data_IF_219323893189
#
_entry.id   IF_219323893189
#
_cell.length_a   1.000
_cell.length_b   1.000
_cell.length_c   1.000
_cell.angle_alpha   90.00
_cell.angle_beta   90.00
_cell.angle_gamma   90.00
#
_symmetry.space_group_name_H-M   'P 1'
#
loop_
_entity.id
_entity.type
_entity.pdbx_description
1 polymer ?
#
# COMPACT_ATOMS: atom_id res chain seq x y z
N UNK A 1 8.11 -56.52 34.12
CA UNK A 1 8.06 -55.17 34.37
C UNK A 1 6.47 -54.91 33.17
N UNK A 2 5.44 -54.62 33.78
CA UNK A 2 4.34 -54.15 32.62
C UNK A 2 4.28 -52.81 32.49
N UNK A 3 4.70 -52.77 30.87
CA UNK A 3 4.28 -51.21 30.75
C UNK A 3 2.51 -51.16 30.53
N UNK A 4 2.55 -50.35 31.71
CA UNK A 4 0.79 -49.89 31.50
C UNK A 4 0.97 -48.42 30.47
N UNK A 5 1.00 -48.41 28.80
CA UNK A 5 1.00 -47.24 28.17
C UNK A 5 -0.16 -46.50 28.76
N UNK A 6 -0.31 -45.24 29.58
CA UNK A 6 -1.31 -44.31 29.81
C UNK A 6 -2.21 -44.03 28.39
N UNK A 7 -3.47 -44.26 28.12
CA UNK A 7 -4.21 -43.68 27.23
C UNK A 7 -3.91 -42.21 27.02
N UNK A 8 -3.09 -41.27 27.62
CA UNK A 8 -2.90 -39.93 27.46
C UNK A 8 -2.13 -40.06 26.14
N UNK A 9 -0.88 -40.66 26.06
CA UNK A 9 0.08 -40.65 25.60
C UNK A 9 -0.18 -41.09 24.30
N UNK A 10 -1.05 -42.32 24.08
CA UNK A 10 -1.87 -42.71 22.66
C UNK A 10 -2.83 -41.74 22.20
N UNK A 11 -3.55 -41.01 22.97
CA UNK A 11 -4.22 -39.77 22.15
C UNK A 11 -3.89 -39.24 21.86
N UNK A 12 -2.46 -38.34 22.41
CA UNK A 12 -1.64 -37.53 21.81
C UNK A 12 -1.07 -37.57 20.82
N UNK A 13 -0.48 -39.17 20.40
CA UNK A 13 -0.17 -39.49 19.22
C UNK A 13 -0.72 -39.92 18.22
N UNK A 14 -2.08 -39.75 18.48
CA UNK A 14 -3.11 -39.91 16.96
C UNK A 14 -3.93 -38.50 16.79
N UNK A 15 -3.42 -37.57 17.59
CA UNK A 15 -4.29 -35.71 17.67
C UNK A 15 -2.32 -35.38 16.68
N UNK A 16 -1.70 -35.90 17.19
CA UNK A 16 -0.23 -35.22 15.60
C UNK A 16 -0.25 -35.99 14.70
N UNK A 17 -0.77 -37.02 14.15
CA UNK A 17 -1.40 -38.11 13.26
C UNK A 17 -2.78 -37.25 12.18
N UNK A 18 -3.46 -36.57 13.17
CA UNK A 18 -4.63 -36.01 12.76
C UNK A 18 -4.30 -34.76 12.24
N UNK A 19 -3.23 -34.17 13.18
CA UNK A 19 -3.06 -32.72 12.56
C UNK A 19 -2.59 -32.97 10.97
N UNK A 20 -3.61 -33.06 9.99
CA UNK A 20 -3.36 -32.57 8.94
C UNK A 20 -3.03 -31.04 8.97
N UNK A 21 -1.90 -30.52 8.89
CA UNK A 21 -1.61 -29.22 8.11
C UNK A 21 -2.20 -29.14 7.24
N UNK A 22 -3.37 -28.38 6.66
CA UNK A 22 -3.73 -28.14 5.34
C UNK A 22 -2.67 -27.34 4.63
N UNK A 23 -1.52 -28.38 3.62
CA UNK A 23 -0.63 -27.77 3.09
C UNK A 23 -1.55 -27.81 1.82
N UNK A 24 -1.55 -25.97 1.69
CA UNK A 24 -2.16 -25.29 0.52
C UNK A 24 -1.10 -25.62 -0.23
N UNK A 25 -1.71 -26.89 -1.05
CA UNK A 25 -1.72 -27.75 -2.69
C UNK A 25 -1.91 -26.08 -3.53
N UNK A 26 -0.63 -25.43 -3.63
CA UNK A 26 -0.99 -24.55 -4.81
C UNK A 26 -0.65 -25.15 -5.67
N UNK A 27 -2.06 -25.48 -6.05
CA UNK A 27 -2.00 -26.29 -7.81
C UNK A 27 -2.33 -24.76 -8.62
N UNK A 28 -1.26 -24.08 -8.79
CA UNK A 28 -1.22 -23.32 -10.07
C UNK A 28 -0.37 -24.16 -10.92
N UNK A 29 -0.83 -25.12 -12.01
CA UNK A 29 -0.56 -25.63 -12.82
C UNK A 29 0.97 -24.82 -13.19
N UNK A 30 1.69 -25.08 -13.43
CA UNK A 30 2.83 -24.52 -13.48
C UNK A 30 3.10 -23.53 -15.03
N UNK A 31 2.08 -23.87 -15.83
CA UNK A 31 1.71 -23.67 -17.32
C UNK A 31 0.64 -23.38 -17.35
N UNK A 32 -0.21 -22.69 -16.09
CA UNK A 32 -1.65 -21.42 -16.05
C UNK A 32 -1.17 -20.18 -16.23
N UNK A 33 -0.91 -20.00 -17.39
CA UNK A 33 -0.35 -18.09 -17.59
C UNK A 33 -1.23 -18.37 -18.24
N UNK A 34 -2.14 -17.38 -17.72
CA UNK A 34 -3.03 -16.66 -17.71
C UNK A 34 -3.20 -15.55 -18.96
N UNK A 35 -4.28 -15.05 -19.64
CA UNK A 35 -3.90 -13.89 -20.80
C UNK A 35 -4.05 -12.56 -20.23
N UNK A 36 -4.17 -12.26 -19.12
CA UNK A 36 -3.49 -11.15 -18.26
C UNK A 36 -3.01 -10.09 -19.05
N UNK A 37 -3.11 -8.77 -19.35
CA UNK A 37 -1.89 -7.87 -19.80
C UNK A 37 -1.69 -7.15 -18.94
N UNK A 38 -0.29 -7.16 -17.87
CA UNK A 38 -0.15 -6.18 -17.00
C UNK A 38 1.17 -5.24 -17.33
N UNK A 39 0.69 -4.84 -18.80
CA UNK A 39 1.94 -3.85 -19.18
C UNK A 39 1.90 -2.28 -18.78
N UNK A 40 0.98 -2.29 -18.21
CA UNK A 40 0.50 -0.73 -17.76
C UNK A 40 -0.45 -0.89 -16.57
N UNK A 41 0.14 -0.98 -15.73
CA UNK A 41 -0.64 -0.61 -14.26
C UNK A 41 -0.86 1.09 -13.74
N UNK A 42 -2.14 1.61 -13.42
CA UNK A 42 -2.47 3.12 -12.71
C UNK A 42 -3.15 2.60 -11.71
N UNK A 43 -2.69 2.90 -10.29
CA UNK A 43 -3.48 2.96 -9.35
C UNK A 43 -4.01 4.36 -8.99
N UNK A 44 -5.63 4.48 -8.57
CA UNK A 44 -6.09 5.53 -8.27
C UNK A 44 -6.84 5.46 -6.61
N UNK A 45 -6.43 6.21 -5.76
CA UNK A 45 -7.70 6.14 -4.37
C UNK A 45 -6.94 6.87 -3.35
N UNK A 46 -7.39 7.22 -2.03
CA UNK A 46 -6.86 7.94 -0.95
C UNK A 46 -5.75 7.17 -0.41
N UNK A 47 -5.56 7.59 1.24
CA UNK A 47 -4.58 7.35 1.81
C UNK A 47 -4.33 5.94 1.99
N UNK A 48 -5.03 5.03 2.03
CA UNK A 48 -4.62 3.24 1.78
C UNK A 48 -3.81 3.18 0.22
N UNK A 49 -4.28 3.85 -0.62
CA UNK A 49 -3.41 3.22 -1.93
C UNK A 49 -2.16 4.18 -2.17
N UNK A 50 -2.11 5.19 -1.55
CA UNK A 50 -0.88 6.28 -1.19
C UNK A 50 0.13 6.12 -0.49
N UNK A 51 -0.10 5.01 0.78
CA UNK A 51 0.81 4.69 2.05
C UNK A 51 0.74 5.37 2.80
N UNK A 52 -0.57 5.68 3.45
CA UNK A 52 0.00 6.39 4.60
C UNK A 52 -0.19 5.91 5.94
N UNK A 53 0.29 6.07 6.62
CA UNK A 53 0.33 5.25 8.24
C UNK A 53 0.58 6.65 9.36
N UNK A 54 -0.19 6.08 10.66
CA UNK A 54 -0.30 6.63 11.76
C UNK A 54 -0.67 8.27 10.83
N UNK A 55 -1.66 8.20 10.60
CA UNK A 55 -2.17 9.38 9.83
C UNK A 55 -1.08 10.55 8.90
N UNK A 56 -0.54 9.98 8.19
CA UNK A 56 0.20 11.18 7.91
C UNK A 56 1.20 10.14 6.81
N UNK A 57 1.16 10.93 5.54
CA UNK A 57 2.07 10.12 4.29
C UNK A 57 3.27 9.75 4.90
N UNK A 58 3.79 8.91 4.47
CA UNK A 58 5.42 8.60 4.36
C UNK A 58 5.94 7.77 3.38
N UNK A 59 6.96 7.50 3.23
CA UNK A 59 8.26 7.12 2.28
C UNK A 59 7.91 5.64 2.43
N UNK A 60 7.92 5.07 3.39
CA UNK A 60 7.70 3.57 3.98
C UNK A 60 6.99 2.85 3.74
N UNK A 61 5.52 3.70 3.97
CA UNK A 61 4.10 3.47 3.72
C UNK A 61 4.15 3.21 1.98
N UNK A 62 4.92 4.20 1.64
CA UNK A 62 4.68 4.53 0.14
C UNK A 62 5.07 3.29 -0.80
N UNK A 63 6.18 3.00 -0.77
CA UNK A 63 7.33 1.72 -0.87
C UNK A 63 6.64 0.48 -0.99
N UNK A 64 5.66 0.19 0.64
CA UNK A 64 4.84 -0.88 0.63
C UNK A 64 3.54 -0.90 0.52
N UNK A 65 3.39 0.23 -0.34
CA UNK A 65 1.42 0.32 -0.37
C UNK A 65 0.97 -0.64 -1.13
N UNK A 66 -0.31 -1.17 -1.12
CA UNK A 66 -1.12 -2.30 -1.68
C UNK A 66 -0.65 -1.89 -3.27
N UNK A 67 -0.96 -0.73 -4.13
CA UNK A 67 -0.40 -0.65 -5.46
C UNK A 67 1.26 -1.23 -5.88
N UNK A 68 1.78 -0.69 -4.59
CA UNK A 68 3.95 -1.29 -5.05
C UNK A 68 3.42 -2.47 -5.26
N UNK A 69 3.15 -3.24 -3.92
CA UNK A 69 3.21 -5.02 -3.96
C UNK A 69 2.01 -5.30 -5.06
N UNK A 70 1.81 -4.99 -5.78
CA UNK A 70 0.87 -5.66 -6.69
C UNK A 70 1.82 -5.25 -7.82
N UNK A 71 2.63 -3.98 -7.85
CA UNK A 71 3.20 -3.72 -8.96
C UNK A 71 4.51 -4.37 -8.84
N UNK A 72 4.76 -5.06 -7.83
CA UNK A 72 6.13 -6.25 -7.57
C UNK A 72 5.81 -7.57 -8.07
N UNK A 73 4.80 -7.35 -8.22
CA UNK A 73 3.72 -9.37 -8.92
C UNK A 73 3.80 -8.69 -10.44
N UNK A 74 3.62 -8.07 -10.79
CA UNK A 74 3.49 -8.04 -11.95
C UNK A 74 4.85 -7.47 -12.84
N UNK A 75 5.69 -7.09 -12.24
CA UNK A 75 6.92 -7.18 -12.59
C UNK A 75 7.67 -8.21 -13.05
N UNK A 76 7.04 -9.14 -11.98
CA UNK A 76 7.77 -10.28 -11.86
C UNK A 76 7.37 -11.07 -13.32
N UNK A 77 5.95 -11.03 -13.69
CA UNK A 77 5.39 -11.63 -15.00
C UNK A 77 5.51 -10.82 -16.20
N UNK A 78 6.04 -9.67 -16.48
CA UNK A 78 5.80 -8.53 -17.22
C UNK A 78 7.49 -7.80 -17.67
N UNK A 79 8.04 -7.88 -18.84
CA UNK A 79 9.51 -7.59 -19.27
C UNK A 79 9.20 -5.92 -19.02
N UNK A 80 10.28 -4.94 -18.68
CA UNK A 80 10.43 -3.92 -18.66
C UNK A 80 9.25 -2.83 -18.00
N UNK A 81 8.55 -3.67 -16.83
CA UNK A 81 7.59 -3.25 -16.54
C UNK A 81 7.84 -2.24 -15.52
N UNK A 82 7.66 -0.54 -15.79
CA UNK A 82 8.00 0.13 -14.11
C UNK A 82 6.68 0.91 -13.81
N UNK A 83 6.51 1.17 -12.22
CA UNK A 83 5.86 1.61 -11.40
C UNK A 83 6.06 2.44 -10.83
N UNK A 84 6.16 3.78 -11.79
CA UNK A 84 6.78 4.89 -10.21
C UNK A 84 5.38 5.40 -9.74
N UNK A 85 5.94 6.49 -7.95
CA UNK A 85 5.37 6.65 -7.47
C UNK A 85 5.66 8.09 -7.10
N UNK A 86 5.45 9.18 -6.29
CA UNK A 86 5.38 10.62 -6.24
C UNK A 86 6.17 10.21 -5.00
N UNK A 87 7.22 9.64 -4.77
CA UNK A 87 7.67 9.32 -3.34
C UNK A 87 8.21 10.62 -2.81
N UNK A 88 7.91 10.81 -1.36
CA UNK A 88 8.39 11.64 -0.36
C UNK A 88 9.89 11.67 -0.14
N UNK A 89 11.06 12.47 -0.06
CA UNK A 89 12.23 12.79 -0.33
C UNK A 89 12.82 11.50 0.65
N UNK A 90 14.04 10.65 0.35
CA UNK A 90 14.83 9.68 1.33
C UNK A 90 15.24 10.70 2.81
N UNK A 91 15.16 9.47 3.65
CA UNK A 91 15.52 10.38 5.61
C UNK A 91 14.06 11.41 5.55
N UNK A 92 12.98 11.05 4.97
CA UNK A 92 11.84 11.92 5.38
C UNK A 92 10.86 10.98 6.48
N UNK A 93 11.55 11.38 7.60
CA UNK A 93 10.77 10.62 9.13
C UNK A 93 9.36 11.62 8.87
N UNK A 94 8.72 10.92 8.47
CA UNK A 94 6.68 10.70 8.50
C UNK A 94 6.43 10.16 9.35
N UNK A 95 4.72 10.08 9.63
CA UNK A 95 4.14 9.19 10.11
C UNK A 95 4.62 7.94 11.11
N UNK A 96 4.79 8.22 12.14
CA UNK A 96 5.66 7.65 12.81
C UNK A 96 5.08 7.89 14.31
N UNK A 97 4.76 6.73 15.06
CA UNK A 97 4.01 6.62 16.75
C UNK A 97 5.71 7.23 17.29
N UNK A 98 5.57 7.84 18.07
CA UNK A 98 6.18 8.15 19.64
C UNK A 98 5.57 7.28 20.49
N UNK A 99 6.93 7.20 21.65
CA UNK A 99 6.42 6.55 22.92
C UNK A 99 7.29 7.65 23.75
N UNK A 100 6.21 8.20 24.36
CA UNK A 100 6.27 9.46 25.46
C UNK A 100 6.36 8.90 26.99
N UNK A 101 6.10 7.66 27.00
CA UNK A 101 6.37 6.75 28.63
C UNK A 101 4.68 6.29 28.65
N UNK A 102 4.81 6.05 30.41
CA UNK A 102 4.00 5.18 30.78
C UNK A 102 3.09 6.37 31.50
N UNK A 103 1.54 6.70 31.46
CA UNK A 103 0.66 7.61 32.57
C UNK A 103 -0.26 6.77 32.74
N UNK A 104 0.01 6.42 34.09
CA UNK A 104 -0.72 5.52 35.14
C UNK A 104 -0.71 4.20 34.69
N UNK A 105 0.28 3.70 34.50
CA UNK A 105 0.61 2.08 33.66
C UNK A 105 0.09 2.50 32.42
N UNK A 106 -0.49 2.85 31.67
CA UNK A 106 -0.81 2.54 29.78
C UNK A 106 0.37 3.47 29.05
N UNK A 107 0.16 3.12 28.11
CA UNK A 107 1.00 3.70 26.76
C UNK A 107 0.85 5.35 26.56
N UNK A 108 1.90 5.92 26.78
CA UNK A 108 1.14 7.06 26.38
C UNK A 108 1.70 7.17 24.52
N UNK A 109 1.33 7.20 23.47
CA UNK A 109 1.75 6.75 22.09
C UNK A 109 1.05 8.47 21.72
N UNK A 110 1.89 9.28 21.10
CA UNK A 110 1.62 10.36 20.18
C UNK A 110 1.88 10.49 18.80
N UNK A 111 1.59 10.82 17.71
CA UNK A 111 2.00 10.97 16.45
C UNK A 111 3.33 12.04 16.21
N UNK A 112 4.63 11.38 15.84
CA UNK A 112 5.57 12.23 15.57
C UNK A 112 5.12 13.56 14.83
N UNK A 113 5.99 14.68 14.99
CA UNK A 113 4.93 15.69 13.97
C UNK A 113 6.26 16.53 13.84
N UNK A 114 7.63 16.59 13.99
CA UNK A 114 8.79 16.96 14.13
C UNK A 114 9.56 16.12 12.13
N UNK A 115 8.40 15.75 11.50
CA UNK A 115 8.72 15.69 10.47
C UNK A 115 8.59 16.31 9.16
N UNK A 116 8.15 15.89 8.01
CA UNK A 116 7.60 16.91 6.94
C UNK A 116 7.50 17.68 6.98
N UNK A 117 7.66 19.81 6.58
CA UNK A 117 6.54 20.00 6.56
C UNK A 117 5.36 20.15 5.13
N UNK A 118 4.41 20.38 5.28
CA UNK A 118 3.45 20.16 4.59
C UNK A 118 3.90 21.02 2.93
N UNK A 119 5.09 21.86 2.57
CA UNK A 119 5.32 22.43 1.31
C UNK A 119 6.29 21.70 1.19
N UNK A 120 7.65 21.30 1.76
CA UNK A 120 8.16 19.77 1.23
C UNK A 120 7.24 18.96 0.88
N UNK A 121 6.40 18.20 1.41
CA UNK A 121 5.59 17.05 1.12
C UNK A 121 5.17 17.35 0.13
N UNK A 122 4.46 18.76 -0.09
CA UNK A 122 4.07 19.05 -1.62
C UNK A 122 5.05 19.48 -2.92
N UNK A 123 5.94 19.89 -2.78
CA UNK A 123 7.32 20.13 -3.32
C UNK A 123 7.13 19.29 -4.92
N UNK A 124 7.22 19.96 -5.91
CA UNK A 124 6.98 19.13 -7.42
C UNK A 124 7.89 18.67 -7.71
N UNK A 125 7.44 17.52 -8.26
CA UNK A 125 8.31 16.38 -8.94
C UNK A 125 7.72 15.84 -9.92
N UNK A 126 8.90 15.55 -11.37
CA UNK A 126 8.63 15.43 -12.74
C UNK A 126 8.69 13.86 -13.04
N UNK A 127 7.87 13.58 -13.84
CA UNK A 127 7.59 12.55 -14.00
C UNK A 127 6.19 11.43 -14.54
N UNK A 128 6.23 10.66 -15.16
CA UNK A 128 4.90 10.09 -15.27
C UNK A 128 4.51 8.62 -14.18
N UNK A 129 4.02 8.97 -13.14
CA UNK A 129 3.74 8.31 -12.12
C UNK A 129 2.06 7.33 -11.94
N UNK A 130 2.30 5.70 -12.15
CA UNK A 130 1.53 4.96 -12.01
C UNK A 130 0.71 5.29 -10.82
N UNK A 131 1.08 5.37 -9.51
CA UNK A 131 0.11 5.63 -8.32
C UNK A 131 -0.12 7.11 -8.04
N UNK A 132 -1.26 7.39 -8.51
CA UNK A 132 -1.63 8.71 -8.65
C UNK A 132 -2.62 8.42 -7.23
N UNK A 133 -2.73 8.04 -6.50
CA UNK A 133 -3.45 8.04 -5.08
C UNK A 133 -2.90 9.01 -4.38
N UNK A 134 -4.06 10.05 -4.05
CA UNK A 134 -3.79 11.08 -2.89
C UNK A 134 -4.64 11.59 -1.23
N UNK A 135 -3.65 11.04 -0.53
CA UNK A 135 -4.20 10.83 0.68
C UNK A 135 -5.17 11.79 1.08
N UNK A 136 -6.23 11.80 1.59
CA UNK A 136 -7.65 12.90 2.33
C UNK A 136 -8.05 12.78 0.72
N UNK A 137 -8.16 12.93 -0.61
CA UNK A 137 -8.93 12.84 -1.64
C UNK A 137 -9.84 12.33 -1.29
N UNK A 138 -11.15 12.51 -2.05
CA UNK A 138 -12.64 12.31 -1.80
C UNK A 138 -13.07 11.42 -3.33
N UNK A 139 -14.36 11.01 -3.56
CA UNK A 139 -14.69 10.41 -4.71
C UNK A 139 -14.74 11.73 -5.81
N UNK A 140 -15.52 13.33 -5.25
CA UNK A 140 -15.51 14.67 -6.32
C UNK A 140 -13.95 14.96 -6.45
N UNK A 141 -12.78 14.70 -5.80
CA UNK A 141 -11.90 15.02 -6.08
C UNK A 141 -11.03 14.23 -7.46
N UNK A 142 -11.63 13.03 -7.86
CA UNK A 142 -10.82 12.47 -9.07
C UNK A 142 -11.30 13.11 -10.37
N UNK A 143 -12.01 13.72 -10.27
CA UNK A 143 -12.72 14.13 -11.35
C UNK A 143 -12.26 15.45 -11.97
N UNK A 144 -11.55 16.17 -10.62
CA UNK A 144 -11.32 17.47 -9.70
C UNK A 144 -10.16 17.85 -10.59
N UNK A 145 -9.58 19.06 -11.17
CA UNK A 145 -8.20 19.52 -11.41
C UNK A 145 -7.35 20.21 -9.81
N UNK A 146 -8.61 20.27 -8.70
CA UNK A 146 -8.04 20.66 -7.70
C UNK A 146 -8.45 19.65 -6.54
N UNK A 147 -8.46 19.62 -5.15
CA UNK A 147 -8.55 19.45 -4.36
C UNK A 147 -9.35 19.72 -3.16
N UNK A 148 -10.43 19.04 -2.88
CA UNK A 148 -11.56 19.68 -1.78
C UNK A 148 -10.49 19.79 -0.37
N UNK A 149 -10.02 18.89 0.00
CA UNK A 149 -9.46 19.28 1.66
C UNK A 149 -6.97 19.55 1.25
N UNK A 150 -7.47 20.68 1.69
CA UNK A 150 -5.62 21.05 2.14
C UNK A 150 -4.59 20.05 1.96
N UNK A 151 -4.35 19.27 3.32
CA UNK A 151 -3.26 17.89 2.74
C UNK A 151 -3.79 17.16 1.49
N UNK A 152 -4.74 16.91 0.72
CA UNK A 152 -4.69 16.47 -0.44
C UNK A 152 -4.03 17.26 -1.83
N UNK A 153 -4.30 19.04 -1.57
CA UNK A 153 -3.89 19.75 -2.38
C UNK A 153 -2.69 19.55 -2.50
N UNK A 154 -1.97 19.54 -0.89
CA UNK A 154 -0.25 19.69 -0.67
C UNK A 154 0.61 18.81 -1.53
N UNK A 155 -0.23 17.56 -1.22
CA UNK A 155 -0.06 16.43 -2.19
C UNK A 155 -0.08 16.28 -3.55
N UNK A 156 -1.10 16.40 -3.89
CA UNK A 156 -1.50 16.64 -5.42
C UNK A 156 -0.86 17.24 -6.20
N UNK A 157 -0.48 18.46 -5.73
CA UNK A 157 0.67 19.59 -6.04
C UNK A 157 2.18 19.04 -6.28
N UNK A 158 2.17 18.00 -5.58
CA UNK A 158 3.90 17.40 -6.05
C UNK A 158 3.78 16.77 -7.64
N UNK A 159 3.08 16.19 -7.62
CA UNK A 159 2.76 15.23 -8.98
C UNK A 159 1.85 15.56 -10.47
N UNK A 160 1.00 16.47 -9.99
CA UNK A 160 -0.34 16.68 -11.02
C UNK A 160 0.28 17.34 -12.34
N UNK A 161 -0.40 16.72 -13.20
CA UNK A 161 -0.07 17.66 -14.68
C UNK A 161 -1.06 19.21 -14.63
N UNK A 162 -0.29 19.84 -15.19
CA UNK A 162 -0.98 20.94 -15.37
C UNK A 162 -2.76 21.12 -16.30
N UNK A 163 -3.85 21.35 -15.54
CA UNK A 163 -5.25 21.21 -16.32
C UNK A 163 -5.93 19.57 -16.41
N UNK A 164 -4.79 18.75 -15.38
CA UNK A 164 -5.73 17.66 -15.30
C UNK A 164 -5.95 16.74 -13.76
N UNK A 165 -7.11 16.22 -13.98
CA UNK A 165 -7.58 15.19 -13.00
C UNK A 165 -6.99 14.02 -12.95
N UNK A 166 -6.86 13.15 -11.26
CA UNK A 166 -6.51 12.49 -11.38
C UNK A 166 -7.01 10.58 -12.41
N UNK A 167 -8.09 11.20 -12.63
CA UNK A 167 -9.12 10.48 -13.77
C UNK A 167 -8.27 10.72 -15.09
N UNK A 168 -7.83 11.84 -15.67
CA UNK A 168 -7.88 12.27 -16.75
C UNK A 168 -6.18 11.98 -16.88
N UNK A 169 -5.22 12.06 -15.65
CA UNK A 169 -3.90 11.33 -15.32
C UNK A 169 -3.72 9.89 -15.67
N UNK A 170 -4.47 9.28 -15.27
CA UNK A 170 -4.62 7.75 -15.23
C UNK A 170 -5.17 7.46 -16.37
N UNK A 171 -6.14 8.06 -17.04
CA UNK A 171 -6.44 7.42 -18.65
C UNK A 171 -5.34 7.89 -19.35
N UNK A 172 -4.89 9.11 -19.63
CA UNK A 172 -3.66 9.33 -20.48
C UNK A 172 -2.71 8.55 -20.53
N UNK A 173 -2.73 7.52 -19.47
CA UNK A 173 -1.70 6.06 -19.63
C UNK A 173 -2.18 5.43 -20.54
N UNK A 174 -3.60 4.96 -20.78
CA UNK A 174 -4.36 3.71 -21.09
C UNK A 174 -3.86 2.62 -20.61
N UNK A 175 -3.96 2.61 -19.11
CA UNK A 175 -3.59 1.10 -18.24
C UNK A 175 -4.36 0.20 -19.04
N UNK A 176 -3.70 -1.14 -18.84
CA UNK A 176 -4.06 -2.12 -18.94
C UNK A 176 -4.68 -3.01 -17.92
N UNK A 177 -3.92 -2.51 -16.93
CA UNK A 177 -4.79 -2.77 -15.41
C UNK A 177 -4.71 -1.60 -14.80
N UNK A 178 -5.84 -1.30 -13.57
CA UNK A 178 -6.01 -0.25 -13.04
C UNK A 178 -7.08 -0.81 -11.09
N UNK A 179 -6.25 -0.26 -9.98
CA UNK A 179 -7.01 -0.87 -8.97
C UNK A 179 -7.74 1.15 -8.73
N UNK A 180 -8.96 1.25 -8.55
CA UNK A 180 -9.16 2.13 -7.49
C UNK A 180 -9.85 1.90 -6.14
N UNK A 181 -9.49 2.53 -5.35
CA UNK A 181 -9.24 2.55 -3.44
C UNK A 181 -9.77 3.98 -2.96
N UNK A 182 -11.34 4.54 -3.07
CA UNK A 182 -11.44 5.91 -2.66
C UNK A 182 -12.32 5.36 -1.28
N UNK A 183 -11.98 5.76 -0.33
CA UNK A 183 -13.21 5.50 0.43
C UNK A 183 -14.01 6.84 1.57
N UNK A 184 -13.87 7.93 0.90
CA UNK A 184 -14.86 9.21 1.22
C UNK A 184 -15.41 9.97 0.27
#
# INVERSE_FOLDING_TARGET
MKYTIKPVALALLFTGLAACEAEIEREFPADANGEADFSVYVALGDSYSAGTSDARLNRVGQVNSFPAIIADKMAAVTPDFTFNQPLLPEGTVNGTLLFRGLVNGLPNIAAKTDGISANDAGAPVSGTFQNLAVPGARVADLTSTSMISDDATYYFNRFKAAGQSPVQMAAAQKPTFFTLFIGK
#
